data_IF_812754355345
#
_entry.id   IF_812754355345
#
_cell.length_a   1.000
_cell.length_b   1.000
_cell.length_c   1.000
_cell.angle_alpha   90.00
_cell.angle_beta   90.00
_cell.angle_gamma   90.00
#
_symmetry.space_group_name_H-M   'P 1'
#
loop_
_entity.id
_entity.type
_entity.pdbx_description
1 polymer ?
#
# COMPACT_ATOMS: atom_id res chain seq x y z
N UNK A 1 -37.45 45.56 9.77
CA UNK A 1 -35.95 45.34 8.80
C UNK A 1 -36.28 43.99 8.47
N UNK A 2 -35.45 43.06 7.34
CA UNK A 2 -35.27 42.04 6.96
C UNK A 2 -35.20 40.91 8.00
N UNK A 3 -35.83 39.60 8.28
CA UNK A 3 -36.28 38.78 8.51
C UNK A 3 -36.07 37.47 7.81
N UNK A 4 -35.34 36.77 8.18
CA UNK A 4 -34.95 35.02 7.47
C UNK A 4 -36.35 34.20 8.25
N UNK A 5 -37.11 33.88 7.13
CA UNK A 5 -37.71 33.17 8.02
C UNK A 5 -37.99 31.15 7.21
N UNK A 6 -37.09 31.38 6.53
CA UNK A 6 -37.27 29.87 5.97
C UNK A 6 -35.91 29.50 5.26
N UNK A 7 -35.46 28.78 5.64
CA UNK A 7 -34.13 28.05 5.22
C UNK A 7 -33.62 26.77 5.33
N UNK A 8 -32.45 26.56 4.56
CA UNK A 8 -32.17 25.44 4.90
C UNK A 8 -31.62 25.05 6.17
N UNK A 9 -30.92 23.25 6.82
CA UNK A 9 -30.67 23.21 7.87
C UNK A 9 -29.58 23.52 8.04
N UNK A 10 -28.36 23.83 9.20
CA UNK A 10 -26.97 24.04 8.99
C UNK A 10 -26.09 23.76 7.81
N UNK A 11 -26.29 22.08 8.26
CA UNK A 11 -25.26 21.02 7.11
C UNK A 11 -26.32 20.34 6.46
N UNK A 12 -25.82 20.55 5.05
CA UNK A 12 -26.76 19.45 3.91
C UNK A 12 -25.36 18.87 3.74
N UNK A 13 -26.29 17.09 3.73
CA UNK A 13 -25.35 15.66 3.33
C UNK A 13 -25.91 15.89 2.14
N UNK A 14 -24.77 15.50 0.96
CA UNK A 14 -25.14 14.99 -0.46
C UNK A 14 -24.24 14.17 -0.94
N UNK A 15 -24.32 12.72 -1.79
CA UNK A 15 -23.67 12.10 -2.75
C UNK A 15 -22.90 12.90 -4.04
N UNK A 16 -22.36 12.35 -4.24
CA UNK A 16 -22.01 13.08 -5.61
C UNK A 16 -23.11 12.56 -6.66
N UNK A 17 -23.58 13.21 -7.60
CA UNK A 17 -24.51 13.52 -8.90
C UNK A 17 -25.96 13.01 -7.75
N UNK A 18 -26.43 13.97 -6.78
CA UNK A 18 -27.64 14.49 -6.06
C UNK A 18 -27.49 15.55 -6.69
N UNK A 19 -28.82 15.85 -6.48
CA UNK A 19 -29.15 17.27 -6.52
C UNK A 19 -29.53 18.39 -5.44
N UNK A 20 -28.63 19.49 -5.00
CA UNK A 20 -28.66 20.01 -4.71
C UNK A 20 -29.29 21.40 -4.78
N UNK A 21 -30.73 21.39 -3.76
CA UNK A 21 -31.93 22.56 -3.78
C UNK A 21 -31.56 23.43 -2.28
N UNK A 22 -31.17 24.60 -2.21
CA UNK A 22 -31.04 25.50 -1.40
C UNK A 22 -32.24 26.55 -1.41
N UNK A 23 -33.30 26.61 -1.01
CA UNK A 23 -34.29 27.74 -0.45
C UNK A 23 -34.52 28.49 0.43
N UNK A 24 -34.20 29.75 0.54
CA UNK A 24 -34.14 31.07 1.43
C UNK A 24 -35.55 31.61 1.01
N UNK A 25 -36.05 32.16 2.05
CA UNK A 25 -37.09 33.22 2.06
C UNK A 25 -37.14 34.15 3.33
N UNK A 26 -37.65 35.47 2.92
CA UNK A 26 -37.04 36.49 4.06
C UNK A 26 -38.19 37.39 3.87
N UNK A 27 -38.80 38.33 4.84
CA UNK A 27 -39.41 38.60 5.33
C UNK A 27 -39.64 40.26 6.03
N UNK A 28 -39.73 41.53 5.19
CA UNK A 28 -39.37 42.82 5.87
C UNK A 28 -40.11 44.26 4.86
N UNK A 29 -40.09 45.25 5.18
CA UNK A 29 -40.33 46.63 4.85
C UNK A 29 -39.78 47.45 4.84
N UNK A 30 -39.48 47.93 3.35
CA UNK A 30 -39.53 47.26 1.73
C UNK A 30 -39.08 45.62 1.54
N UNK A 31 -39.83 45.18 1.11
CA UNK A 31 -39.62 43.35 0.89
C UNK A 31 -38.09 43.07 -0.11
N UNK A 32 -37.32 42.55 1.24
CA UNK A 32 -36.04 42.45 1.11
C UNK A 32 -35.61 41.62 -0.54
N UNK A 33 -34.53 42.00 -0.68
CA UNK A 33 -33.57 41.27 -1.88
C UNK A 33 -32.63 40.35 -1.09
N UNK A 34 -33.35 38.88 -1.63
CA UNK A 34 -32.67 38.02 -1.11
C UNK A 34 -31.56 36.83 -2.56
N UNK A 35 -30.30 36.94 -1.67
CA UNK A 35 -29.18 36.41 -2.68
C UNK A 35 -28.72 35.37 -2.07
N UNK A 36 -28.08 34.35 -2.97
CA UNK A 36 -27.53 32.76 -2.42
C UNK A 36 -26.00 33.17 -3.02
N UNK A 37 -25.01 32.74 -2.24
CA UNK A 37 -23.81 33.12 -2.52
C UNK A 37 -22.85 31.90 -2.43
N UNK A 38 -21.71 31.47 -2.65
CA UNK A 38 -20.80 30.09 -2.44
C UNK A 38 -19.17 31.21 -2.59
N UNK A 39 -18.44 31.25 -2.43
CA UNK A 39 -17.06 31.90 -2.42
C UNK A 39 -17.01 33.34 -2.43
N UNK A 40 -17.73 33.59 -1.78
CA UNK A 40 -18.04 35.34 -2.32
C UNK A 40 -19.10 35.69 -3.61
N UNK A 41 -19.29 34.57 -4.20
CA UNK A 41 -19.52 34.57 -6.13
C UNK A 41 -21.22 34.84 -5.84
N UNK A 42 -22.12 35.33 -5.98
CA UNK A 42 -23.56 35.31 -5.74
C UNK A 42 -24.13 34.04 -7.11
N UNK A 43 -24.82 33.33 -7.08
CA UNK A 43 -25.38 32.58 -7.24
C UNK A 43 -27.01 32.54 -7.79
N UNK A 44 -27.67 32.98 -7.71
CA UNK A 44 -28.83 33.61 -7.69
C UNK A 44 -29.64 34.54 -6.72
N UNK A 45 -30.14 35.41 -7.39
CA UNK A 45 -30.88 36.40 -6.47
C UNK A 45 -32.27 36.44 -6.91
N UNK A 46 -33.79 37.00 -5.92
CA UNK A 46 -34.88 36.90 -5.90
C UNK A 46 -35.47 37.94 -4.96
N UNK A 47 -36.63 38.58 -5.72
CA UNK A 47 -37.41 39.54 -4.40
C UNK A 47 -38.34 38.91 -3.29
N UNK A 48 -37.72 38.83 -1.74
CA UNK A 48 -38.56 37.92 -1.19
C UNK A 48 -38.20 36.76 -0.40
N UNK A 49 -37.37 36.13 -1.69
CA UNK A 49 -36.98 34.84 -1.60
C UNK A 49 -36.06 34.65 -3.29
N UNK A 50 -35.22 33.43 -2.74
CA UNK A 50 -34.56 32.97 -4.18
C UNK A 50 -34.19 31.12 -3.64
N UNK A 51 -33.85 30.45 -4.71
CA UNK A 51 -33.83 29.27 -4.72
C UNK A 51 -32.61 28.64 -5.38
N UNK A 52 -31.85 28.51 -5.28
CA UNK A 52 -30.50 27.99 -6.08
C UNK A 52 -30.59 26.22 -5.88
N UNK A 53 -30.55 25.73 -7.43
CA UNK A 53 -30.62 24.68 -7.80
C UNK A 53 -29.02 23.90 -8.45
N UNK A 54 -28.71 23.25 -8.25
CA UNK A 54 -27.56 22.35 -8.93
C UNK A 54 -27.95 20.63 -8.91
N UNK A 55 -28.13 19.95 -10.42
CA UNK A 55 -28.53 18.90 -10.69
C UNK A 55 -27.98 18.10 -11.22
N UNK A 56 -26.80 18.70 -10.57
CA UNK A 56 -25.32 17.36 -10.80
C UNK A 56 -24.10 18.03 -10.01
N UNK A 57 -24.28 17.74 -8.86
CA UNK A 57 -23.69 18.07 -7.60
C UNK A 57 -22.22 17.19 -7.87
N UNK A 58 -21.28 17.79 -7.48
CA UNK A 58 -19.71 17.41 -8.04
C UNK A 58 -19.05 17.27 -6.37
N UNK A 59 -18.09 16.84 -6.09
CA UNK A 59 -17.32 17.21 -4.96
C UNK A 59 -16.67 18.53 -4.70
N UNK A 60 -16.83 19.40 -5.63
CA UNK A 60 -16.41 20.49 -6.12
C UNK A 60 -17.50 21.20 -5.65
N UNK A 61 -18.40 21.34 -5.05
CA UNK A 61 -19.90 21.98 -4.49
C UNK A 61 -19.83 21.72 -3.09
N UNK A 62 -18.69 21.24 -2.03
CA UNK A 62 -18.85 20.93 -0.95
C UNK A 62 -18.02 22.59 -0.62
N UNK A 63 -18.85 23.39 0.56
CA UNK A 63 -18.41 24.29 0.71
C UNK A 63 -19.52 25.14 1.80
N UNK A 64 -19.41 26.35 2.16
CA UNK A 64 -20.21 26.87 3.01
C UNK A 64 -21.28 27.90 1.87
N UNK A 65 -22.61 27.71 1.68
CA UNK A 65 -23.68 28.50 0.82
C UNK A 65 -23.73 29.45 1.74
N UNK A 66 -24.35 30.97 1.26
CA UNK A 66 -24.97 32.14 2.34
C UNK A 66 -26.22 32.63 1.77
N UNK A 67 -26.95 32.67 2.30
CA UNK A 67 -28.33 33.35 2.39
C UNK A 67 -27.83 34.90 2.40
N UNK A 68 -28.46 35.63 2.12
CA UNK A 68 -28.03 36.79 2.50
C UNK A 68 -29.46 37.69 1.39
N UNK A 69 -30.48 38.12 3.08
CA UNK A 69 -31.72 39.17 3.06
C UNK A 69 -31.47 40.61 3.19
N UNK A 70 -30.93 41.26 2.48
CA UNK A 70 -31.33 42.71 2.54
C UNK A 70 -32.49 43.54 2.17
N UNK A 71 -32.33 44.89 2.88
CA UNK A 71 -33.29 46.11 2.28
C UNK A 71 -32.38 47.58 2.85
N UNK A 72 -33.14 48.57 2.59
CA UNK A 72 -32.68 49.64 3.18
C UNK A 72 -32.19 50.17 4.25
N UNK A 73 -32.92 48.90 5.35
CA UNK A 73 -32.76 48.99 6.45
C UNK A 73 -31.57 48.13 7.33
N UNK A 74 -31.31 46.95 7.09
CA UNK A 74 -30.48 46.27 7.23
C UNK A 74 -30.01 45.16 6.47
N UNK A 75 -29.45 44.43 6.95
CA UNK A 75 -28.83 42.90 5.91
C UNK A 75 -28.68 42.46 7.42
N UNK A 76 -29.58 40.46 6.81
CA UNK A 76 -29.49 39.38 7.54
C UNK A 76 -28.82 37.75 6.99
N UNK A 77 -28.68 37.40 7.26
CA UNK A 77 -27.89 36.37 6.74
C UNK A 77 -27.99 34.55 7.62
N UNK A 78 -27.59 33.54 6.51
CA UNK A 78 -27.82 32.44 7.05
C UNK A 78 -26.76 31.51 6.56
N UNK A 79 -26.01 30.67 6.56
CA UNK A 79 -24.77 29.94 6.15
C UNK A 79 -25.28 28.38 6.22
N UNK A 80 -24.81 27.34 5.34
CA UNK A 80 -25.28 26.47 5.39
C UNK A 80 -24.09 25.39 4.57
N UNK A 81 -23.33 24.94 5.13
CA UNK A 81 -22.64 23.89 5.26
C UNK A 81 -22.95 22.62 4.13
N UNK A 82 -22.42 22.85 2.88
CA UNK A 82 -22.86 21.58 1.88
C UNK A 82 -22.04 20.78 2.07
N UNK A 83 -21.88 19.31 2.33
CA UNK A 83 -20.91 18.20 2.06
C UNK A 83 -21.41 17.69 1.09
N UNK A 84 -20.76 17.41 0.55
CA UNK A 84 -20.51 16.56 -0.93
C UNK A 84 -19.99 14.98 -0.43
N UNK A 85 -20.50 13.96 -0.05
CA UNK A 85 -19.66 12.93 -0.10
C UNK A 85 -19.38 11.94 -1.27
N UNK A 86 -17.98 10.95 -0.76
CA UNK A 86 -17.46 10.36 -2.19
C UNK A 86 -16.73 9.36 -1.67
N UNK A 87 -16.49 8.21 -2.23
CA UNK A 87 -15.82 7.22 -1.85
C UNK A 87 -14.43 7.28 -2.34
N UNK A 88 -13.63 6.50 -1.31
CA UNK A 88 -11.97 7.70 -1.51
C UNK A 88 -11.39 7.44 -2.90
N UNK A 89 -10.82 8.32 -3.33
CA UNK A 89 -10.40 8.55 -4.86
C UNK A 89 -8.18 8.66 -4.84
N UNK A 90 -8.19 7.98 -5.61
CA UNK A 90 -7.12 8.87 -6.19
C UNK A 90 -5.04 7.97 -5.60
N UNK A 91 -5.64 6.63 -4.80
CA UNK A 91 -5.41 6.43 -3.45
C UNK A 91 -3.58 6.17 -4.10
N UNK A 92 -2.56 6.36 -3.40
CA UNK A 92 -1.24 6.56 -3.63
C UNK A 92 -0.63 5.71 -2.25
N UNK A 93 0.41 4.83 -2.45
CA UNK A 93 1.07 4.18 -1.60
C UNK A 93 2.50 4.21 -1.28
N UNK A 94 3.51 4.68 -0.44
CA UNK A 94 4.75 4.98 -0.67
C UNK A 94 5.15 4.00 0.72
N UNK A 95 6.67 3.63 0.82
CA UNK A 95 7.76 3.29 2.00
C UNK A 95 8.41 4.31 2.28
N UNK A 96 8.99 4.04 3.42
CA UNK A 96 10.17 4.78 3.83
C UNK A 96 11.55 4.15 3.38
N UNK A 97 11.28 3.07 2.91
CA UNK A 97 12.78 2.34 2.81
C UNK A 97 13.62 3.16 1.79
N UNK A 98 14.76 3.46 2.07
CA UNK A 98 15.70 4.25 1.64
C UNK A 98 16.49 3.57 0.78
N UNK A 99 16.30 3.75 -1.10
CA UNK A 99 16.82 2.96 -1.78
C UNK A 99 15.79 1.72 -2.00
N UNK A 100 14.29 1.69 -1.50
CA UNK A 100 13.52 1.06 -2.34
C UNK A 100 14.06 -0.73 -1.67
N UNK A 101 14.48 -0.34 -0.52
CA UNK A 101 15.52 -1.75 0.14
C UNK A 101 15.92 -1.76 1.44
N UNK A 102 15.05 -2.70 2.43
CA UNK A 102 15.47 -2.95 3.78
C UNK A 102 16.57 -3.66 4.22
N UNK A 103 17.41 -3.68 5.16
CA UNK A 103 18.15 -5.06 5.94
C UNK A 103 17.26 -5.84 6.73
N UNK A 104 17.17 -7.37 6.93
CA UNK A 104 16.24 -8.06 8.01
C UNK A 104 16.39 -7.30 9.11
N UNK A 105 15.50 -7.33 9.81
CA UNK A 105 15.33 -6.86 10.88
C UNK A 105 14.96 -5.14 11.40
N UNK A 106 14.81 -4.60 10.20
CA UNK A 106 14.45 -2.84 10.25
C UNK A 106 13.13 -2.82 10.27
N UNK A 107 12.77 -1.91 10.77
CA UNK A 107 11.65 -1.58 11.03
C UNK A 107 10.96 -0.76 9.64
N UNK A 108 9.99 -1.30 8.86
CA UNK A 108 8.82 -0.01 7.61
C UNK A 108 8.03 0.47 7.89
N UNK A 109 8.15 1.56 7.47
CA UNK A 109 6.69 2.45 7.25
C UNK A 109 5.95 2.31 6.50
N UNK A 110 4.39 2.04 5.84
CA UNK A 110 3.99 2.02 4.37
C UNK A 110 2.81 2.81 5.01
N UNK A 111 2.74 4.40 4.18
CA UNK A 111 1.97 5.40 4.19
C UNK A 111 1.15 5.15 2.99
N UNK A 112 -0.29 4.99 2.84
CA UNK A 112 -1.55 5.77 2.13
C UNK A 112 -1.81 6.56 2.09
N UNK A 113 -2.57 7.44 1.42
CA UNK A 113 -3.00 8.26 1.19
C UNK A 113 -3.87 8.00 0.29
N UNK A 114 -5.58 9.09 0.49
CA UNK A 114 -6.73 8.79 -0.32
C UNK A 114 -7.56 10.18 -0.40
N UNK A 115 -7.98 10.44 -1.32
CA UNK A 115 -9.07 11.88 -1.02
C UNK A 115 -10.60 11.67 -1.03
N UNK A 116 -11.03 11.60 0.16
CA UNK A 116 -12.53 11.05 0.26
C UNK A 116 -13.09 11.97 1.36
N UNK A 117 -14.81 12.02 1.55
CA UNK A 117 -15.64 12.55 2.17
C UNK A 117 -16.14 11.15 2.61
N UNK A 118 -17.03 10.75 4.39
CA UNK A 118 -16.08 11.20 5.52
C UNK A 118 -14.27 10.46 4.91
N UNK A 119 -13.35 10.75 5.72
CA UNK A 119 -12.27 10.03 5.84
C UNK A 119 -12.42 9.07 5.85
N UNK A 120 -11.18 8.29 5.43
CA UNK A 120 -11.47 6.72 5.10
C UNK A 120 -10.85 5.78 6.29
N UNK A 121 -11.00 4.75 6.60
CA UNK A 121 -10.31 3.66 6.70
C UNK A 121 -9.31 3.18 5.76
N UNK A 122 -7.86 2.82 6.12
CA UNK A 122 -6.65 1.86 5.28
C UNK A 122 -6.77 0.26 5.41
N UNK A 123 -6.85 -0.38 4.76
CA UNK A 123 -6.53 -1.54 5.26
C UNK A 123 -5.49 -2.10 4.18
N UNK A 124 -4.36 -2.33 4.57
CA UNK A 124 -2.87 -3.36 4.09
C UNK A 124 -3.06 -4.35 4.15
N UNK A 125 -2.48 -5.19 3.07
CA UNK A 125 -2.71 -6.38 2.54
C UNK A 125 -0.87 -6.62 2.33
N UNK A 126 -0.63 -7.68 2.89
CA UNK A 126 0.65 -8.63 1.60
C UNK A 126 0.24 -9.67 1.47
N UNK A 127 1.19 -9.65 -0.09
CA UNK A 127 1.12 -10.68 -0.82
C UNK A 127 2.31 -11.46 -1.04
N UNK A 128 2.40 -12.69 -0.14
CA UNK A 128 3.55 -13.35 -0.17
C UNK A 128 3.74 -13.75 -1.54
N UNK A 129 5.52 -13.65 -1.72
CA UNK A 129 5.71 -13.87 -2.96
C UNK A 129 6.45 -15.96 -2.43
N UNK A 130 6.66 -15.90 -1.23
CA UNK A 130 6.96 -17.31 -0.79
C UNK A 130 5.95 -18.04 -0.92
N UNK A 131 6.45 -19.35 -1.22
CA UNK A 131 5.85 -20.65 -1.09
C UNK A 131 5.30 -21.00 -2.93
N UNK A 132 4.28 -21.66 -2.67
CA UNK A 132 3.47 -22.61 -3.99
C UNK A 132 2.28 -21.79 -4.02
N UNK A 133 1.70 -20.86 -3.48
CA UNK A 133 0.09 -20.31 -3.40
C UNK A 133 0.19 -18.94 -3.21
N UNK A 134 -0.67 -17.99 -3.74
CA UNK A 134 -0.60 -16.94 -3.49
C UNK A 134 -1.42 -16.47 -2.28
N UNK A 135 -1.00 -16.11 -0.87
CA UNK A 135 -1.44 -16.15 -0.38
C UNK A 135 -1.76 -14.08 0.21
N UNK A 136 -2.63 -13.69 0.41
CA UNK A 136 -3.27 -12.45 0.30
C UNK A 136 -3.63 -12.21 1.94
N UNK A 137 -2.77 -11.72 2.87
CA UNK A 137 -3.53 -11.69 4.12
C UNK A 137 -3.38 -10.02 4.68
N UNK A 138 -4.65 -9.67 4.94
CA UNK A 138 -4.73 -8.70 5.75
C UNK A 138 -3.78 -8.15 7.34
N UNK A 139 -3.09 -7.18 6.68
CA UNK A 139 -1.89 -7.47 7.92
C UNK A 139 -2.38 -6.06 9.08
N UNK A 140 -2.83 -5.09 8.35
CA UNK A 140 -3.21 -4.11 9.51
C UNK A 140 -4.39 -3.09 8.95
N UNK A 141 -4.70 -2.80 10.11
CA UNK A 141 -6.04 -1.46 9.36
C UNK A 141 -5.86 -0.16 10.40
N UNK A 142 -5.82 1.02 9.74
CA UNK A 142 -5.61 2.43 10.38
C UNK A 142 -6.49 3.06 9.54
N UNK A 143 -6.82 4.62 10.62
CA UNK A 143 -7.94 5.64 9.96
C UNK A 143 -6.49 6.73 9.15
N UNK A 144 -5.21 6.93 9.99
CA UNK A 144 -4.01 7.14 9.61
C UNK A 144 -3.89 7.56 8.13
N UNK A 145 -3.50 6.37 7.96
CA UNK A 145 -2.88 5.62 6.55
C UNK A 145 -1.63 4.97 7.09
N UNK A 146 -1.46 5.29 7.82
CA UNK A 146 0.36 4.76 8.13
C UNK A 146 0.48 3.52 8.89
N UNK A 147 1.25 2.30 8.73
CA UNK A 147 1.31 1.61 9.10
C UNK A 147 2.89 1.10 9.18
N UNK A 148 3.27 0.47 10.31
CA UNK A 148 4.76 -0.01 11.32
C UNK A 148 4.75 -1.50 10.94
N UNK A 149 5.23 -1.78 10.32
CA UNK A 149 5.81 -3.16 10.33
C UNK A 149 7.14 -3.16 11.19
N UNK A 150 7.70 -3.69 12.67
CA UNK A 150 8.45 -3.85 12.81
C UNK A 150 9.42 -5.20 12.66
N UNK A 151 10.79 -5.10 12.66
CA UNK A 151 11.80 -5.88 12.57
C UNK A 151 11.34 -6.67 11.56
N UNK A 152 11.34 -6.55 10.14
CA UNK A 152 10.93 -7.15 8.94
C UNK A 152 11.55 -8.10 8.69
N UNK A 153 11.00 -9.32 7.83
CA UNK A 153 11.61 -10.93 8.06
C UNK A 153 11.43 -11.17 6.54
N UNK A 154 12.64 -11.58 5.91
CA UNK A 154 12.55 -12.14 4.97
C UNK A 154 11.11 -12.95 4.36
N UNK A 155 10.18 -13.61 4.74
CA UNK A 155 8.77 -13.70 4.47
C UNK A 155 8.20 -12.71 4.16
N UNK A 156 8.00 -11.53 5.14
CA UNK A 156 7.48 -10.55 4.50
C UNK A 156 8.01 -9.93 3.34
N UNK A 157 8.83 -10.27 2.87
CA UNK A 157 9.47 -9.31 1.47
C UNK A 157 7.83 -9.65 0.67
N UNK A 158 7.91 -8.39 -0.38
CA UNK A 158 7.29 -8.82 -2.14
C UNK A 158 6.02 -7.54 -1.89
N UNK A 159 4.70 -8.02 -2.77
CA UNK A 159 3.84 -6.88 -2.71
C UNK A 159 3.59 -6.98 -1.57
N UNK A 160 2.70 -5.01 -1.48
CA UNK A 160 1.71 -4.49 -0.15
C UNK A 160 0.63 -4.14 -1.04
N UNK A 161 -0.36 -4.00 -0.58
CA UNK A 161 -1.32 -3.64 -0.99
C UNK A 161 -2.27 -2.55 0.01
N UNK A 162 -2.51 -1.60 -0.38
CA UNK A 162 -3.13 -0.54 0.48
C UNK A 162 -4.96 -0.60 -0.19
N UNK A 163 -5.48 -0.52 0.73
CA UNK A 163 -7.41 -0.51 0.07
C UNK A 163 -8.32 0.61 1.14
N UNK A 164 -8.46 1.98 0.52
CA UNK A 164 -9.17 2.61 1.73
C UNK A 164 -10.72 2.42 1.47
N UNK A 165 -11.53 2.31 2.44
CA UNK A 165 -12.74 2.66 2.18
C UNK A 165 -13.47 3.75 3.14
N UNK A 166 -14.76 3.77 2.94
CA UNK A 166 -15.63 4.99 3.63
C UNK A 166 -17.06 4.17 3.62
N UNK A 167 -17.76 4.64 4.24
CA UNK A 167 -19.42 4.53 4.37
C UNK A 167 -19.62 4.90 2.85
N UNK A 168 -19.55 5.49 2.05
CA UNK A 168 -19.61 5.61 0.82
C UNK A 168 -19.61 4.00 -0.01
N UNK A 169 -18.28 4.10 0.28
CA UNK A 169 -17.41 2.58 -0.79
C UNK A 169 -16.38 2.45 -0.98
N UNK A 170 -15.73 2.06 -1.88
CA UNK A 170 -14.55 1.22 -1.47
C UNK A 170 -13.40 2.03 -2.61
N UNK A 171 -12.22 2.39 -1.88
CA UNK A 171 -11.50 3.13 -3.35
C UNK A 171 -10.78 2.11 -3.96
N UNK A 172 -9.90 2.58 -5.59
CA UNK A 172 -8.71 1.82 -6.18
C UNK A 172 -7.53 1.30 -4.95
N UNK A 173 -7.80 -0.36 -4.92
CA UNK A 173 -6.30 -0.68 -4.90
C UNK A 173 -4.83 0.04 -5.19
N UNK A 174 -3.68 0.21 -4.23
CA UNK A 174 -3.00 0.67 -4.80
C UNK A 174 -1.61 -0.22 -4.43
N UNK A 175 -0.34 -0.51 -4.63
CA UNK A 175 0.77 -1.46 -4.61
C UNK A 175 1.77 -0.72 -4.39
N UNK A 176 2.65 -1.42 -3.38
CA UNK A 176 4.10 -1.38 -3.18
C UNK A 176 4.95 -2.61 -3.74
N UNK A 177 6.09 -2.30 -3.97
CA UNK A 177 6.91 -3.63 -3.39
C UNK A 177 7.78 -3.15 -2.61
N UNK A 178 8.11 -4.39 -1.66
CA UNK A 178 9.05 -3.83 -0.56
C UNK A 178 10.25 -5.41 -0.61
N UNK A 179 11.67 -4.81 -0.69
CA UNK A 179 12.60 -5.80 -0.74
C UNK A 179 13.33 -5.74 0.35
N UNK A 180 13.41 -6.88 1.04
CA UNK A 180 14.25 -7.22 1.95
C UNK A 180 15.50 -7.86 2.09
N UNK A 181 16.45 -7.35 2.44
CA UNK A 181 18.23 -7.89 1.80
C UNK A 181 18.21 -8.86 3.10
N UNK A 182 18.86 -10.11 3.01
CA UNK A 182 19.06 -10.64 4.25
C UNK A 182 20.48 -11.75 3.61
N UNK A 183 21.44 -12.19 4.47
CA UNK A 183 22.37 -13.06 4.20
C UNK A 183 21.93 -14.39 3.21
N UNK A 184 22.69 -15.27 2.95
CA UNK A 184 22.08 -16.54 2.41
C UNK A 184 21.82 -17.38 3.20
N UNK A 185 21.25 -18.44 3.13
CA UNK A 185 21.26 -19.69 4.07
C UNK A 185 20.75 -20.95 3.10
N UNK A 186 21.87 -21.88 3.33
CA UNK A 186 21.82 -23.14 2.70
C UNK A 186 20.62 -24.17 3.42
N UNK A 187 19.53 -24.09 3.23
CA UNK A 187 18.71 -25.06 3.17
C UNK A 187 18.79 -26.31 3.15
N UNK A 188 19.18 -26.87 2.30
CA UNK A 188 19.73 -28.30 1.92
C UNK A 188 20.95 -28.44 1.16
N UNK A 189 21.40 -29.35 1.48
CA UNK A 189 22.77 -30.04 0.89
C UNK A 189 22.14 -31.59 0.23
N UNK A 190 21.69 -31.81 -0.47
CA UNK A 190 21.59 -33.42 -1.09
C UNK A 190 22.42 -33.79 -2.24
N UNK A 191 22.99 -34.91 -1.97
CA UNK A 191 22.58 -35.97 -0.40
C UNK A 191 23.91 -35.45 0.47
N UNK A 192 23.38 -35.77 1.90
CA UNK A 192 24.27 -35.48 3.09
C UNK A 192 25.63 -36.25 3.49
N UNK A 193 25.35 -37.24 2.66
CA UNK A 193 26.42 -38.59 2.98
C UNK A 193 26.05 -39.74 1.50
N UNK A 194 26.83 -39.49 1.17
CA UNK A 194 26.77 -40.35 -0.39
C UNK A 194 28.22 -41.84 -0.42
N UNK A 195 27.91 -43.12 -0.11
CA UNK A 195 28.45 -44.48 -0.52
C UNK A 195 27.88 -44.13 -2.52
N UNK A 196 28.95 -44.20 -2.72
CA UNK A 196 29.01 -44.44 -4.79
C UNK A 196 30.05 -45.82 -4.98
N UNK A 197 29.91 -46.34 -5.86
CA UNK A 197 30.37 -47.42 -6.75
C UNK A 197 31.26 -46.62 -7.82
N UNK A 198 32.52 -46.96 -8.50
CA UNK A 198 33.26 -46.91 -9.61
C UNK A 198 32.12 -46.47 -10.57
N UNK A 199 32.21 -45.50 -11.64
CA UNK A 199 31.57 -44.94 -12.17
C UNK A 199 29.78 -44.81 -12.27
N UNK A 200 29.55 -44.50 -11.07
CA UNK A 200 28.00 -44.02 -10.70
C UNK A 200 28.42 -42.34 -10.65
N UNK A 201 27.10 -41.69 -10.97
CA UNK A 201 27.06 -40.16 -11.18
C UNK A 201 26.70 -39.76 -9.92
N UNK A 202 27.97 -38.91 -9.28
CA UNK A 202 27.63 -37.93 -8.13
C UNK A 202 26.57 -36.60 -8.51
N UNK A 203 26.07 -36.53 -8.07
CA UNK A 203 24.88 -35.44 -7.82
C UNK A 203 24.93 -34.72 -6.67
N UNK A 204 25.11 -33.83 -6.62
CA UNK A 204 25.11 -32.51 -5.06
C UNK A 204 24.55 -31.03 -5.27
N UNK A 205 22.98 -31.24 -4.74
CA UNK A 205 22.40 -30.27 -4.76
C UNK A 205 22.37 -29.31 -4.11
N UNK A 206 22.77 -27.77 -3.74
CA UNK A 206 22.89 -26.98 -2.74
C UNK A 206 21.80 -25.75 -2.85
N UNK A 207 20.53 -25.98 -2.15
CA UNK A 207 19.48 -25.43 -1.86
C UNK A 207 19.58 -24.26 -1.25
N UNK A 208 19.46 -22.87 -1.49
CA UNK A 208 19.98 -21.51 -1.17
C UNK A 208 19.05 -20.82 -1.14
N UNK A 209 18.69 -19.84 -0.29
CA UNK A 209 17.91 -18.64 -0.16
C UNK A 209 19.07 -17.87 -0.01
N UNK A 210 18.26 -16.38 -0.14
CA UNK A 210 19.13 -14.88 0.00
C UNK A 210 18.53 -14.13 -1.07
N UNK A 211 18.33 -12.75 -0.28
CA UNK A 211 18.57 -11.32 -1.24
C UNK A 211 19.49 -10.48 -0.75
N UNK A 212 20.22 -9.86 -1.70
CA UNK A 212 20.16 -10.16 -3.32
C UNK A 212 20.54 -11.71 -3.43
N UNK A 213 20.08 -12.33 -4.63
CA UNK A 213 20.62 -13.62 -4.75
C UNK A 213 21.85 -13.72 -4.81
N UNK A 214 22.49 -14.61 -4.02
CA UNK A 214 23.92 -15.38 -4.04
C UNK A 214 24.40 -16.08 -5.00
N UNK A 215 25.82 -15.82 -5.25
CA UNK A 215 26.75 -16.17 -5.93
C UNK A 215 27.09 -17.68 -5.17
N UNK A 216 27.11 -18.62 -6.07
CA UNK A 216 27.78 -19.88 -5.63
C UNK A 216 28.97 -20.39 -6.04
N UNK A 217 29.97 -21.22 -5.36
CA UNK A 217 31.09 -21.54 -5.13
C UNK A 217 31.01 -23.34 -4.15
N UNK A 218 31.77 -23.92 -5.58
CA UNK A 218 32.11 -25.19 -4.83
C UNK A 218 33.39 -25.35 -4.90
N UNK A 219 33.90 -26.03 -3.61
CA UNK A 219 35.05 -26.18 -3.04
C UNK A 219 35.56 -28.05 -2.78
N UNK A 220 36.45 -28.55 -3.56
CA UNK A 220 37.01 -29.70 -2.77
C UNK A 220 37.54 -29.84 -1.44
N UNK A 221 37.71 -30.67 -1.07
CA UNK A 221 38.85 -30.75 0.28
C UNK A 221 40.64 -29.88 0.70
N UNK A 222 40.86 -29.39 -0.49
CA UNK A 222 41.68 -28.90 -0.31
C UNK A 222 41.74 -26.97 -1.15
N UNK A 223 40.14 -27.11 -0.95
CA UNK A 223 39.61 -25.40 -0.91
C UNK A 223 40.12 -24.75 -2.72
N UNK A 224 40.24 -26.05 -3.57
CA UNK A 224 40.66 -25.68 -4.64
C UNK A 224 38.58 -25.71 -5.52
N UNK A 225 38.51 -24.34 -6.07
CA UNK A 225 37.23 -24.02 -6.81
C UNK A 225 36.78 -24.97 -8.05
N UNK A 226 35.63 -26.05 -7.76
CA UNK A 226 35.72 -26.87 -8.83
C UNK A 226 34.10 -26.25 -9.27
N UNK A 227 33.79 -25.11 -9.20
CA UNK A 227 31.74 -25.12 -10.23
C UNK A 227 31.39 -23.67 -9.10
N UNK A 228 29.97 -23.36 -9.88
CA UNK A 228 29.62 -22.43 -9.38
C UNK A 228 27.64 -22.60 -9.66
N UNK A 229 27.44 -23.70 -9.99
CA UNK A 229 25.79 -24.02 -10.07
C UNK A 229 25.48 -25.04 -8.63
N UNK A 230 23.84 -24.99 -9.37
CA UNK A 230 23.23 -25.56 -7.90
C UNK A 230 23.45 -26.78 -8.11
N UNK A 231 24.01 -27.28 -8.68
CA UNK A 231 24.01 -28.90 -8.81
C UNK A 231 25.55 -29.05 -9.75
N UNK A 232 26.31 -29.42 -8.61
CA UNK A 232 27.55 -30.21 -8.53
C UNK A 232 27.46 -31.56 -8.87
N UNK A 233 27.99 -31.87 -10.05
CA UNK A 233 28.19 -33.13 -11.13
C UNK A 233 29.37 -33.78 -11.32
N UNK A 234 29.64 -34.92 -10.87
CA UNK A 234 30.84 -35.94 -11.62
C UNK A 234 30.07 -37.19 -12.20
N UNK A 235 29.97 -37.26 -13.61
CA UNK A 235 29.24 -37.97 -14.38
C UNK A 235 29.73 -39.61 -14.32
N UNK A 236 31.08 -39.84 -13.94
CA UNK A 236 31.54 -41.32 -13.65
C UNK A 236 32.92 -40.86 -12.74
N UNK A 237 32.67 -41.28 -11.40
CA UNK A 237 33.53 -41.26 -10.01
C UNK A 237 34.64 -42.43 -10.04
N UNK A 238 36.00 -41.65 -9.62
CA UNK A 238 36.80 -42.81 -9.44
C UNK A 238 37.19 -42.61 -7.85
N UNK A 239 38.12 -43.21 -7.06
CA UNK A 239 38.58 -43.43 -5.68
C UNK A 239 39.15 -42.43 -5.56
N UNK A 240 39.82 -41.32 -6.39
CA UNK A 240 40.39 -40.29 -6.14
C UNK A 240 39.39 -38.72 -5.89
N UNK A 241 37.86 -39.60 -6.42
CA UNK A 241 37.15 -38.08 -5.67
C UNK A 241 36.52 -38.14 -4.56
N UNK A 242 36.60 -39.31 -3.88
CA UNK A 242 36.58 -39.46 -2.34
C UNK A 242 36.70 -38.28 -1.98
N UNK A 243 36.38 -37.55 -0.72
CA UNK A 243 36.31 -36.08 -0.28
C UNK A 243 35.21 -35.70 0.53
N UNK A 244 36.07 -34.18 0.99
CA UNK A 244 35.04 -33.40 0.97
C UNK A 244 34.57 -32.55 -0.02
N UNK A 245 33.59 -32.10 -0.10
CA UNK A 245 33.07 -31.29 -1.26
C UNK A 245 32.08 -30.19 -0.20
N UNK A 246 32.46 -28.32 -0.45
CA UNK A 246 31.44 -27.75 -0.06
C UNK A 246 31.30 -26.80 -0.46
N UNK A 247 29.78 -26.81 -0.39
CA UNK A 247 28.94 -25.45 -0.85
C UNK A 247 29.31 -24.22 -0.10
N UNK A 248 29.71 -22.90 -0.87
CA UNK A 248 29.67 -21.94 -0.35
C UNK A 248 28.96 -20.82 -0.79
N UNK A 249 27.70 -19.95 -0.03
CA UNK A 249 27.22 -19.05 -0.79
C UNK A 249 27.39 -17.55 -0.27
N UNK A 250 27.32 -16.51 -1.05
CA UNK A 250 27.41 -14.88 -1.04
C UNK A 250 26.96 -14.40 -1.54
N UNK A 251 26.30 -13.38 -1.07
CA UNK A 251 25.25 -12.34 -2.22
C UNK A 251 26.07 -10.63 -0.79
N UNK A 252 27.32 -10.74 -0.60
CA UNK A 252 27.60 -9.35 -0.19
C UNK A 252 27.23 -8.81 1.49
N UNK A 253 26.58 -9.56 2.20
CA UNK A 253 25.52 -9.45 3.19
C UNK A 253 26.20 -11.12 4.08
N UNK A 254 26.44 -10.41 5.52
CA UNK A 254 27.62 -11.28 6.25
C UNK A 254 26.30 -11.57 7.32
N UNK A 255 26.27 -13.06 7.52
CA UNK A 255 27.39 -14.17 7.14
C UNK A 255 27.48 -14.86 6.55
N UNK A 256 28.22 -14.96 4.87
CA UNK A 256 28.11 -16.14 4.31
C UNK A 256 28.09 -17.47 4.64
N UNK A 257 27.10 -18.39 4.04
CA UNK A 257 26.86 -19.71 4.27
C UNK A 257 27.82 -20.63 4.03
N UNK A 258 27.84 -21.58 4.37
CA UNK A 258 28.53 -23.22 4.01
C UNK A 258 27.70 -24.01 4.08
N UNK A 259 27.92 -25.19 3.82
CA UNK A 259 27.48 -26.49 4.03
C UNK A 259 28.64 -27.48 3.20
N UNK A 260 28.59 -28.64 4.13
CA UNK A 260 29.49 -29.54 3.21
C UNK A 260 29.03 -31.04 3.37
N UNK A 261 29.69 -31.87 2.24
CA UNK A 261 29.19 -32.91 2.18
C UNK A 261 30.47 -33.87 1.98
N UNK A 262 30.36 -35.21 2.75
CA UNK A 262 31.67 -36.33 2.65
C UNK A 262 31.19 -37.64 1.62
N UNK A 263 31.96 -37.65 0.73
CA UNK A 263 31.50 -38.74 -0.53
C UNK A 263 32.60 -39.91 -0.27
N UNK A 264 32.21 -40.98 -0.56
CA UNK A 264 32.96 -42.37 -0.34
C UNK A 264 32.71 -43.00 -1.56
N UNK A 265 33.55 -43.60 -2.41
CA UNK A 265 33.59 -44.17 -3.35
C UNK A 265 34.39 -45.73 -3.23
N UNK A 266 33.65 -46.85 -3.87
CA UNK A 266 33.98 -48.10 -3.66
C UNK A 266 33.86 -48.89 -4.59
#
# INVERSE_FOLDING_TARGET
PPKIVSHPPETKLLSEGEELRLGCKATGKPIPEVSWYKDYVELIEGKGSAEYLNQDVSRRDNGNYKCVARNNASQVEHTVQVIVRYKPVGTKIKTDAKSDTLETGEDLKIVCEADSKPNPIFDLFHHSEVGLGREVVKVQTTETGEFYIKNIKPSQRGNYSCIPHNNVGQGAEALVRVFVRFSPVIRKLSPTKLNLTKNEPLLISCDIEGYPLPQLTWTDGNGKNIGSERIFKIPHVHESDQGVYTCSASNGILPNANKSVHIKVF
#
